data_IF_737113034654
#
_entry.id   IF_737113034654
#
_cell.length_a   1.000
_cell.length_b   1.000
_cell.length_c   1.000
_cell.angle_alpha   90.00
_cell.angle_beta   90.00
_cell.angle_gamma   90.00
#
_symmetry.space_group_name_H-M   'P 1'
#
loop_
_entity.id
_entity.type
_entity.pdbx_description
1 polymer ?
#
# COMPACT_ATOMS: atom_id res chain seq x y z
N UNK A 1 -34.87 6.96 35.63
CA UNK A 1 -33.82 6.12 34.08
C UNK A 1 -32.62 6.80 33.68
N UNK A 2 -32.49 8.17 34.64
CA UNK A 2 -31.02 9.41 34.33
C UNK A 2 -30.31 8.78 34.81
N UNK A 3 -30.17 7.66 35.84
CA UNK A 3 -28.83 7.34 36.68
C UNK A 3 -27.52 6.74 35.71
N UNK A 4 -28.07 5.53 34.72
CA UNK A 4 -27.12 4.88 34.08
C UNK A 4 -26.74 6.07 32.99
N UNK A 5 -27.72 6.47 32.45
CA UNK A 5 -26.85 7.14 30.59
C UNK A 5 -25.71 8.35 31.26
N UNK A 6 -25.19 8.69 32.98
CA UNK A 6 -24.17 9.74 33.38
C UNK A 6 -22.91 8.27 33.33
N UNK A 7 -23.55 7.05 34.07
CA UNK A 7 -22.62 6.24 33.88
C UNK A 7 -21.91 5.36 32.82
N UNK A 8 -23.10 5.17 31.97
CA UNK A 8 -22.93 5.09 30.41
C UNK A 8 -22.02 6.14 29.55
N UNK A 9 -22.09 7.28 30.27
CA UNK A 9 -21.07 8.25 29.60
C UNK A 9 -19.79 8.28 30.40
N UNK A 10 -19.24 8.18 31.20
CA UNK A 10 -17.86 8.32 32.00
C UNK A 10 -17.18 7.12 31.41
N UNK A 11 -17.94 5.99 31.44
CA UNK A 11 -17.08 4.57 30.78
C UNK A 11 -17.01 4.75 29.14
N UNK A 12 -18.40 4.98 28.60
CA UNK A 12 -18.60 5.42 26.87
C UNK A 12 -17.65 5.91 26.20
N UNK A 13 -17.44 7.20 27.03
CA UNK A 13 -16.29 8.58 26.45
C UNK A 13 -14.91 7.65 26.34
N UNK A 14 -14.27 7.39 27.35
CA UNK A 14 -12.69 6.95 27.30
C UNK A 14 -12.62 5.99 25.89
N UNK A 15 -13.91 4.97 26.38
CA UNK A 15 -13.45 3.93 25.47
C UNK A 15 -13.68 4.64 23.98
N UNK A 16 -14.66 5.33 23.67
CA UNK A 16 -14.45 5.84 22.36
C UNK A 16 -13.46 6.96 21.88
N UNK A 17 -12.58 7.79 23.23
CA UNK A 17 -11.45 8.12 22.94
C UNK A 17 -10.48 7.14 22.38
N UNK A 18 -10.54 6.00 22.95
CA UNK A 18 -9.55 4.78 22.83
C UNK A 18 -9.56 4.04 21.68
N UNK A 19 -10.62 3.56 20.95
CA UNK A 19 -10.76 3.66 19.98
C UNK A 19 -10.70 4.36 18.98
N UNK A 20 -10.88 5.70 18.83
CA UNK A 20 -10.54 6.89 18.08
C UNK A 20 -9.20 6.88 17.56
N UNK A 21 -8.26 6.99 19.04
CA UNK A 21 -7.13 7.00 18.81
C UNK A 21 -6.26 5.87 18.12
N UNK A 22 -6.77 4.49 18.51
CA UNK A 22 -6.88 3.60 17.97
C UNK A 22 -6.34 3.28 16.25
N UNK A 23 -8.12 3.74 16.31
CA UNK A 23 -8.23 3.81 14.84
C UNK A 23 -7.25 4.80 13.35
N UNK A 24 -7.12 6.13 14.55
CA UNK A 24 -6.48 7.16 13.53
C UNK A 24 -4.87 6.34 13.75
N UNK A 25 -4.20 5.80 14.66
CA UNK A 25 -2.95 4.72 14.47
C UNK A 25 -2.92 3.90 13.49
N UNK A 26 -4.19 3.40 13.43
CA UNK A 26 -4.12 2.07 12.49
C UNK A 26 -4.59 2.91 10.87
N UNK A 27 -4.75 3.74 10.89
CA UNK A 27 -4.80 4.44 9.63
C UNK A 27 -3.41 5.02 9.00
N UNK A 28 -3.03 5.57 10.27
CA UNK A 28 -1.27 6.18 9.90
C UNK A 28 -0.51 5.08 9.53
N UNK A 29 -0.18 4.41 10.38
CA UNK A 29 0.68 3.40 10.53
C UNK A 29 0.34 2.04 9.83
N UNK A 30 -0.73 1.56 9.80
CA UNK A 30 -1.30 0.20 9.46
C UNK A 30 -0.51 -0.17 8.17
N UNK A 31 -0.56 0.95 6.93
CA UNK A 31 -0.24 0.59 5.95
C UNK A 31 1.55 0.02 6.00
N UNK A 32 2.05 0.51 6.63
CA UNK A 32 3.71 0.27 7.02
C UNK A 32 3.97 -1.24 6.95
N UNK A 33 2.91 -1.71 7.97
CA UNK A 33 2.88 -3.06 8.36
C UNK A 33 2.06 -3.73 7.68
N UNK A 34 1.49 -3.01 6.16
CA UNK A 34 0.59 -3.95 5.43
C UNK A 34 -1.07 -4.25 5.95
N UNK A 35 -1.46 -3.36 7.25
CA UNK A 35 -2.61 -3.21 7.45
C UNK A 35 -3.51 -2.65 7.27
N UNK A 36 -4.06 -2.65 6.34
CA UNK A 36 -5.44 -1.71 5.58
C UNK A 36 -6.75 -2.19 6.04
N UNK A 37 -7.14 -1.11 6.79
CA UNK A 37 -8.84 -1.03 7.00
C UNK A 37 -9.86 -1.16 5.76
N UNK A 38 -9.30 -0.08 4.32
CA UNK A 38 -9.80 0.31 3.19
C UNK A 38 -8.80 -0.26 2.40
N UNK A 39 -9.15 -1.07 1.14
CA UNK A 39 -8.14 -1.39 0.68
C UNK A 39 -7.85 0.41 -0.27
N UNK A 40 -6.40 0.57 -0.35
CA UNK A 40 -5.53 1.90 -1.44
C UNK A 40 -6.44 1.94 -2.80
N UNK A 41 -6.59 3.69 -3.29
CA UNK A 41 -6.52 3.62 -4.70
C UNK A 41 -5.89 3.20 -5.32
N UNK A 42 -5.86 2.81 -6.78
CA UNK A 42 -4.83 2.48 -7.73
C UNK A 42 -3.79 3.34 -7.76
N UNK A 43 -4.45 4.29 -7.71
CA UNK A 43 -2.96 5.43 -7.79
C UNK A 43 -2.25 4.88 -6.48
N UNK A 44 -1.94 4.91 -5.04
CA UNK A 44 -2.05 5.02 -4.01
C UNK A 44 -1.54 4.34 -4.14
N UNK A 45 -1.48 2.50 -4.27
CA UNK A 45 -1.19 1.36 -4.51
C UNK A 45 0.32 1.87 -5.39
N UNK A 46 -0.12 2.47 -6.49
CA UNK A 46 1.27 2.58 -7.28
C UNK A 46 2.56 3.43 -6.31
N UNK A 47 1.97 4.87 -6.21
CA UNK A 47 2.98 5.34 -4.95
C UNK A 47 3.40 4.60 -3.83
N UNK A 48 2.84 3.39 -3.17
CA UNK A 48 3.85 3.12 -2.39
C UNK A 48 4.49 2.50 -2.77
N UNK A 49 4.43 1.19 -4.01
CA UNK A 49 5.05 0.45 -4.91
C UNK A 49 6.48 1.14 -5.45
N UNK A 50 6.22 2.34 -5.93
CA UNK A 50 7.06 3.31 -5.99
C UNK A 50 8.45 3.76 -5.42
N UNK A 51 7.67 4.46 -4.25
CA UNK A 51 8.07 4.47 -3.01
C UNK A 51 9.20 3.27 -2.49
N UNK A 52 9.28 2.22 -2.52
CA UNK A 52 9.84 0.70 -2.23
C UNK A 52 10.89 0.60 -3.23
N UNK A 53 11.05 0.87 -4.36
CA UNK A 53 11.44 0.63 -5.55
C UNK A 53 12.40 1.97 -5.08
N UNK A 54 11.79 3.05 -4.96
CA UNK A 54 13.41 4.19 -4.53
C UNK A 54 14.19 3.61 -3.29
N UNK A 55 13.29 3.30 -2.11
CA UNK A 55 14.18 2.87 -1.32
C UNK A 55 15.22 1.34 -0.90
N UNK A 56 14.59 0.50 -1.74
CA UNK A 56 15.14 -1.03 -1.92
C UNK A 56 15.71 -1.27 -2.83
N UNK A 57 15.23 -0.31 -4.18
CA UNK A 57 16.20 -0.85 -5.67
C UNK A 57 17.12 -0.73 -5.99
N UNK A 58 18.67 -1.25 -5.93
CA UNK A 58 19.46 -0.77 -6.10
C UNK A 58 19.94 -0.24 -7.37
N UNK A 59 19.24 -0.27 -8.77
CA UNK A 59 18.98 0.17 -9.98
C UNK A 59 18.44 1.77 -10.06
N UNK A 60 17.45 1.98 -8.56
CA UNK A 60 16.82 3.18 -8.38
C UNK A 60 17.34 4.45 -8.12
N UNK A 61 18.29 4.78 -9.13
CA UNK A 61 19.37 5.82 -9.07
C UNK A 61 19.41 6.66 -10.42
N UNK A 62 19.62 7.25 -10.98
CA UNK A 62 20.52 8.24 -12.14
C UNK A 62 18.97 8.51 -13.58
N UNK A 63 19.44 9.25 -14.60
CA UNK A 63 18.64 9.98 -15.42
C UNK A 63 17.22 8.38 -15.83
N UNK A 64 17.64 7.58 -15.72
CA UNK A 64 16.50 6.23 -17.07
C UNK A 64 15.16 6.24 -15.61
N UNK A 65 16.24 6.01 -14.17
CA UNK A 65 14.96 5.80 -13.07
C UNK A 65 14.00 7.03 -12.88
N UNK A 66 14.54 8.36 -13.29
CA UNK A 66 14.31 9.60 -13.09
C UNK A 66 12.96 9.81 -13.63
N UNK A 67 13.39 9.80 -15.53
CA UNK A 67 12.27 9.43 -16.13
C UNK A 67 11.12 8.91 -16.02
N UNK A 68 11.72 7.65 -15.58
CA UNK A 68 10.66 6.17 -15.21
C UNK A 68 9.52 6.86 -14.03
N UNK A 69 10.33 7.33 -12.64
CA UNK A 69 9.49 7.50 -11.80
C UNK A 69 8.95 8.09 -11.84
N UNK A 70 8.87 9.54 -13.07
CA UNK A 70 7.85 10.78 -13.03
C UNK A 70 6.81 10.08 -14.15
N UNK A 71 7.31 9.27 -15.26
CA UNK A 71 6.28 8.77 -16.27
C UNK A 71 5.19 7.90 -15.87
N UNK A 72 5.63 6.82 -14.90
CA UNK A 72 4.72 5.82 -14.13
C UNK A 72 3.65 6.15 -13.26
N UNK A 73 3.32 7.33 -12.78
CA UNK A 73 2.04 8.41 -11.46
C UNK A 73 0.97 8.58 -13.04
N UNK A 74 1.86 8.98 -13.98
CA UNK A 74 1.06 9.49 -14.97
C UNK A 74 0.04 8.44 -15.83
N UNK A 75 0.69 7.28 -15.78
CA UNK A 75 0.28 5.84 -16.67
C UNK A 75 -0.76 5.61 -15.45
N UNK A 76 -0.68 5.64 -14.29
CA UNK A 76 -1.25 5.03 -13.23
C UNK A 76 -2.65 5.66 -13.43
N UNK A 77 -2.27 6.53 -13.09
CA UNK A 77 -3.75 8.02 -13.14
C UNK A 77 -4.68 7.02 -14.17
N UNK A 78 -4.31 6.54 -15.44
CA UNK A 78 -5.39 5.66 -15.88
C UNK A 78 -5.86 4.44 -16.16
N UNK A 79 -4.87 3.92 -15.13
CA UNK A 79 -5.71 1.92 -15.14
C UNK A 79 -6.54 2.35 -13.74
N UNK A 80 -7.44 1.46 -14.28
CA UNK A 80 -8.71 1.44 -13.38
C UNK A 80 -8.99 -0.02 -12.55
N UNK A 81 -7.65 -0.81 -12.63
CA UNK A 81 -7.77 -2.19 -11.99
C UNK A 81 -6.08 -2.28 -11.49
N UNK A 82 -6.34 -3.02 -10.64
CA UNK A 82 -4.94 -3.27 -10.05
C UNK A 82 -3.83 -4.22 -10.38
N UNK A 83 -4.48 -5.36 -11.53
CA UNK A 83 -3.88 -5.70 -12.64
C UNK A 83 -3.25 -4.92 -14.06
N UNK A 84 -4.00 -3.95 -14.17
CA UNK A 84 -3.74 -2.91 -15.43
C UNK A 84 -2.19 -1.91 -14.48
N UNK A 85 -2.15 -1.57 -13.24
CA UNK A 85 -1.41 -0.84 -12.48
C UNK A 85 -0.20 -2.03 -12.29
N UNK A 86 -0.01 -3.14 -11.94
CA UNK A 86 0.96 -3.84 -12.02
C UNK A 86 1.56 -4.45 -13.08
N UNK A 87 0.95 -4.21 -14.39
CA UNK A 87 1.51 -3.99 -15.55
C UNK A 87 2.15 -3.06 -15.93
N UNK A 88 1.90 -1.65 -15.67
CA UNK A 88 2.75 -0.60 -15.65
C UNK A 88 3.42 -0.57 -14.91
N UNK A 89 3.57 -0.68 -13.44
CA UNK A 89 4.35 -0.99 -12.64
C UNK A 89 5.72 -2.05 -12.56
N UNK A 90 5.16 -3.00 -13.34
CA UNK A 90 6.28 -4.03 -13.62
C UNK A 90 7.72 -3.49 -14.78
N UNK A 91 7.29 -2.29 -15.40
CA UNK A 91 8.28 -1.61 -16.04
C UNK A 91 9.46 -0.85 -15.03
N UNK A 92 8.49 -0.38 -14.20
CA UNK A 92 9.30 0.39 -13.39
C UNK A 92 10.65 -0.74 -11.96
N UNK A 93 9.37 -1.70 -12.02
CA UNK A 93 10.18 -2.67 -11.41
C UNK A 93 11.14 -3.24 -11.75
N UNK A 94 11.51 -3.16 -13.32
CA UNK A 94 12.88 -3.81 -14.19
C UNK A 94 13.87 -2.58 -13.67
N UNK A 95 13.27 -1.66 -14.25
CA UNK A 95 14.30 -0.54 -14.09
C UNK A 95 15.18 -0.02 -12.63
N UNK A 96 14.49 -0.31 -11.74
CA UNK A 96 15.16 0.17 -10.27
C UNK A 96 15.34 -1.28 -9.64
N UNK A 97 15.31 -2.46 -10.43
CA UNK A 97 16.23 -3.43 -9.58
C UNK A 97 16.40 -4.52 -10.64
N UNK A 98 16.54 -4.93 -11.49
CA UNK A 98 17.16 -5.37 -12.84
C UNK A 98 16.83 -6.29 -13.12
N UNK A 99 16.91 -7.77 -13.90
CA UNK A 99 16.32 -8.75 -13.74
C UNK A 99 15.92 -9.68 -13.23
N UNK A 100 16.56 -9.50 -11.95
CA UNK A 100 16.21 -10.48 -10.95
C UNK A 100 14.89 -9.60 -10.05
N UNK A 101 14.39 -8.47 -10.54
CA UNK A 101 13.44 -8.05 -10.17
C UNK A 101 11.68 -8.17 -10.68
N UNK A 102 10.65 -8.74 -9.91
CA UNK A 102 9.71 -9.05 -10.16
C UNK A 102 8.18 -8.79 -9.63
N UNK A 103 7.41 -7.93 -9.52
CA UNK A 103 5.82 -8.31 -9.30
C UNK A 103 5.07 -9.75 -9.35
N UNK A 104 5.14 -10.05 -8.19
CA UNK A 104 3.93 -11.31 -7.99
C UNK A 104 2.93 -11.22 -7.74
N UNK A 105 1.64 -11.68 -8.47
CA UNK A 105 0.77 -12.17 -7.85
C UNK A 105 -0.19 -12.89 -6.90
N UNK A 106 -0.61 -12.78 -6.11
CA UNK A 106 -1.37 -14.01 -5.53
C UNK A 106 -1.25 -15.28 -5.78
N UNK A 107 -2.31 -15.28 -6.73
CA UNK A 107 -2.23 -16.66 -7.94
C UNK A 107 -1.41 -17.36 -8.14
N UNK A 108 -0.24 -16.38 -8.45
CA UNK A 108 1.04 -16.87 -9.12
C UNK A 108 1.42 -17.36 -8.06
N UNK A 109 1.86 -16.95 -6.83
CA UNK A 109 2.73 -17.47 -5.64
C UNK A 109 2.09 -18.78 -4.84
N UNK A 110 0.46 -18.77 -5.06
CA UNK A 110 -0.01 -19.60 -4.47
C UNK A 110 0.44 -21.23 -5.27
N UNK A 111 0.21 -20.83 -6.79
CA UNK A 111 0.66 -22.13 -7.80
C UNK A 111 2.67 -22.63 -7.55
N UNK A 112 2.86 -21.58 -7.16
CA UNK A 112 4.49 -21.71 -7.18
C UNK A 112 4.65 -22.70 -6.04
N UNK A 113 3.97 -21.75 -4.92
CA UNK A 113 3.83 -23.10 -3.64
C UNK A 113 3.33 -23.99 -3.70
N UNK A 114 2.56 -24.67 -4.38
CA UNK A 114 1.52 -25.80 -4.35
C UNK A 114 2.64 -27.04 -5.45
N UNK A 115 3.66 -26.48 -5.88
CA UNK A 115 4.01 -27.43 -7.09
C UNK A 115 6.02 -28.06 -6.07
N UNK A 116 5.92 -27.40 -5.00
CA UNK A 116 6.85 -28.43 -3.74
C UNK A 116 5.72 -29.27 -2.83
#
# INVERSE_FOLDING_TARGET
MKRYSKGLIILGIPLLIITGIAFYGIQRYGPNFNLYLFPPSVQKYGDIALERLDTLGLDAQGEQWNKTRQATPKALKKAKSYKEAQQILQKAVVVAGGKHSRLINKDSCKKSAMKH
#
